data_IF_833218891570
#
_entry.id   IF_833218891570
#
_cell.length_a   1.000
_cell.length_b   1.000
_cell.length_c   1.000
_cell.angle_alpha   90.00
_cell.angle_beta   90.00
_cell.angle_gamma   90.00
#
_symmetry.space_group_name_H-M   'P 1'
#
loop_
_entity.id
_entity.type
_entity.pdbx_description
1 polymer ?
#
# COMPACT_ATOMS: atom_id res chain seq x y z
N UNK A 1 -22.44 1.03 -16.29
CA UNK A 1 -20.78 0.24 -16.11
C UNK A 1 -19.78 1.31 -14.95
N UNK A 2 -18.99 0.19 -14.71
CA UNK A 2 -18.04 0.06 -13.47
C UNK A 2 -17.35 -0.34 -13.22
N UNK A 3 -15.64 0.15 -13.53
CA UNK A 3 -14.43 0.01 -13.36
C UNK A 3 -13.99 -1.77 -12.75
N UNK A 4 -14.71 -2.86 -13.45
CA UNK A 4 -14.46 -3.86 -13.74
C UNK A 4 -13.75 -4.74 -15.08
N UNK A 5 -13.10 -3.31 -15.55
CA UNK A 5 -12.31 -4.24 -16.86
C UNK A 5 -11.48 -2.81 -17.04
N UNK A 6 -10.19 -3.36 -15.97
CA UNK A 6 -8.90 -3.23 -16.15
C UNK A 6 -8.24 -4.64 -15.25
N UNK A 7 -9.13 -5.58 -15.72
CA UNK A 7 -8.25 -7.16 -15.64
C UNK A 7 -7.24 -7.48 -17.22
N UNK A 8 -6.13 -6.61 -16.55
CA UNK A 8 -4.89 -6.72 -17.76
C UNK A 8 -4.42 -8.20 -16.85
N UNK A 9 -4.74 -9.66 -17.24
CA UNK A 9 -4.12 -10.92 -17.09
C UNK A 9 -2.95 -10.85 -16.72
N UNK A 10 -2.76 -11.22 -15.48
CA UNK A 10 -1.63 -12.37 -14.73
C UNK A 10 -0.24 -12.01 -15.25
N UNK A 11 -0.02 -10.58 -15.29
CA UNK A 11 1.55 -10.37 -14.89
C UNK A 11 2.08 -10.13 -13.64
N UNK A 12 2.65 -11.05 -13.13
CA UNK A 12 3.28 -11.25 -12.25
C UNK A 12 4.01 -9.86 -11.82
N UNK A 13 4.22 -8.90 -12.03
CA UNK A 13 4.47 -7.89 -12.22
C UNK A 13 4.36 -6.91 -11.19
N UNK A 14 2.97 -7.08 -10.79
CA UNK A 14 2.79 -6.19 -9.83
C UNK A 14 2.16 -7.34 -8.37
N UNK A 15 2.09 -6.12 -7.32
CA UNK A 15 1.41 -7.39 -5.63
C UNK A 15 0.58 -6.16 -5.06
N UNK A 16 0.15 -7.01 -4.81
CA UNK A 16 -1.42 -5.85 -4.07
C UNK A 16 -1.63 -6.61 -2.97
N UNK A 17 -2.01 -5.39 -1.83
CA UNK A 17 -2.56 -6.10 -0.37
C UNK A 17 -4.16 -6.51 -0.57
N UNK A 18 -4.47 -7.65 0.05
CA UNK A 18 -6.05 -7.56 0.50
C UNK A 18 -6.21 -8.34 1.55
N UNK A 19 -7.37 -8.28 2.22
CA UNK A 19 -7.76 -8.55 3.49
C UNK A 19 -7.78 -10.42 3.71
N UNK A 20 -8.01 -10.68 3.11
CA UNK A 20 -7.47 -12.07 2.83
C UNK A 20 -6.69 -12.95 2.39
N UNK A 21 -5.60 -12.30 2.20
CA UNK A 21 -4.11 -12.33 0.73
C UNK A 21 -3.59 -14.17 1.81
N UNK A 22 -3.58 -14.77 1.03
CA UNK A 22 -2.59 -15.98 1.45
C UNK A 22 -1.10 -16.25 1.87
N UNK A 23 -0.53 -14.76 1.85
CA UNK A 23 0.57 -14.31 2.31
C UNK A 23 0.39 -13.40 3.03
N UNK A 24 0.38 -13.44 4.77
CA UNK A 24 -0.12 -12.75 5.80
C UNK A 24 0.58 -11.52 6.23
N UNK A 25 2.54 -10.95 5.47
CA UNK A 25 2.60 -9.73 5.21
C UNK A 25 1.85 -9.24 4.09
N UNK A 26 1.12 -9.65 3.33
CA UNK A 26 0.77 -8.77 2.38
C UNK A 26 -1.10 -8.69 2.32
N UNK A 27 -1.58 -8.85 3.79
CA UNK A 27 -2.73 -8.94 3.87
C UNK A 27 -2.49 -7.03 4.65
N UNK A 28 -3.99 -6.62 4.38
CA UNK A 28 -4.05 -5.43 4.28
C UNK A 28 -3.71 -5.06 6.16
N UNK A 29 -2.99 -3.84 6.46
CA UNK A 29 -3.14 -3.74 7.68
C UNK A 29 -3.39 -2.40 8.84
N UNK A 30 -3.79 -2.85 9.71
CA UNK A 30 -4.43 -1.89 10.38
C UNK A 30 -3.41 -1.00 11.75
N UNK A 31 -4.28 -0.08 11.78
CA UNK A 31 -3.33 0.93 12.78
C UNK A 31 -4.38 2.20 13.70
N UNK A 32 -3.37 1.90 15.16
CA UNK A 32 -4.43 2.83 16.09
C UNK A 32 -4.04 4.24 15.60
N UNK A 33 -4.95 5.03 14.42
CA UNK A 33 -4.61 6.15 14.19
C UNK A 33 -5.46 6.69 13.85
N UNK A 34 -5.18 7.86 13.47
CA UNK A 34 -6.25 8.99 12.24
C UNK A 34 -6.08 8.84 10.88
N UNK A 35 -6.93 9.14 10.21
CA UNK A 35 -6.70 9.15 8.46
C UNK A 35 -5.39 10.83 8.33
N UNK A 36 -6.14 11.24 9.01
CA UNK A 36 -4.32 12.41 8.66
C UNK A 36 -3.21 12.01 9.07
N UNK A 37 -3.27 11.38 9.93
CA UNK A 37 -1.63 10.94 10.73
C UNK A 37 -1.31 9.58 9.80
N UNK A 38 -1.83 8.71 9.50
CA UNK A 38 -1.87 7.98 8.36
C UNK A 38 -1.04 8.68 7.25
N UNK A 39 -1.93 9.23 6.58
CA UNK A 39 -1.45 9.91 5.47
C UNK A 39 -0.19 10.52 5.25
N UNK A 40 -0.19 11.18 7.11
CA UNK A 40 1.48 11.96 6.63
C UNK A 40 2.71 10.97 6.88
N UNK A 41 1.97 9.68 7.92
CA UNK A 41 3.14 8.76 7.85
C UNK A 41 3.67 7.77 6.67
N UNK A 42 2.30 7.70 5.78
CA UNK A 42 2.90 7.05 4.73
C UNK A 42 4.23 8.16 3.63
N UNK A 43 3.40 9.19 3.39
CA UNK A 43 4.65 9.95 2.91
C UNK A 43 5.77 9.95 3.66
N UNK A 44 6.10 10.05 4.34
CA UNK A 44 7.33 10.12 5.35
C UNK A 44 8.07 8.76 5.00
N UNK A 45 7.21 7.97 5.04
CA UNK A 45 8.12 6.29 5.02
C UNK A 45 8.27 6.12 3.65
N UNK A 46 7.79 6.88 2.44
CA UNK A 46 7.96 6.29 1.20
C UNK A 46 8.85 7.65 0.60
N UNK A 47 9.22 8.71 0.90
CA UNK A 47 10.05 9.59 1.18
C UNK A 47 11.79 9.16 1.89
N UNK A 48 11.13 8.60 2.77
CA UNK A 48 12.49 8.22 3.36
C UNK A 48 12.74 6.78 2.90
N UNK A 49 12.28 6.56 2.28
CA UNK A 49 12.67 4.88 1.44
C UNK A 49 13.27 5.29 0.09
N UNK A 50 13.04 6.34 -0.27
CA UNK A 50 13.40 6.89 -1.66
C UNK A 50 12.17 7.10 -2.69
N UNK A 51 11.34 7.33 -2.42
CA UNK A 51 9.85 7.28 -3.17
C UNK A 51 10.19 8.82 -3.33
N UNK A 52 9.15 8.96 -4.60
CA UNK A 52 9.01 10.46 -4.87
C UNK A 52 7.84 10.45 -4.55
N UNK A 53 6.75 11.26 -3.58
CA UNK A 53 5.50 11.68 -3.97
C UNK A 53 5.00 12.56 -5.52
N UNK A 54 3.95 11.51 -6.28
CA UNK A 54 3.55 12.45 -7.37
C UNK A 54 2.28 12.67 -7.00
N UNK A 55 1.05 12.50 -6.09
CA UNK A 55 0.37 12.71 -5.87
C UNK A 55 -0.71 12.17 -4.26
N UNK A 56 -0.93 12.73 -3.49
CA UNK A 56 -1.35 12.98 -2.40
C UNK A 56 -3.18 13.39 -1.98
N UNK A 57 -3.76 12.76 -2.27
CA UNK A 57 -5.48 12.86 -2.26
C UNK A 57 -5.81 12.88 -0.96
N UNK A 58 -6.28 13.75 0.14
CA UNK A 58 -6.46 13.64 1.77
C UNK A 58 -8.10 12.99 1.78
N UNK A 59 -8.64 13.80 0.93
CA UNK A 59 -9.91 13.29 0.85
C UNK A 59 -10.25 12.10 0.59
N UNK A 60 -9.59 11.44 -0.64
CA UNK A 60 -9.76 9.90 -0.89
C UNK A 60 -9.34 9.32 -0.59
N UNK A 61 -8.06 9.69 0.26
CA UNK A 61 -7.25 8.70 1.45
C UNK A 61 -6.22 8.13 0.34
N UNK A 62 -5.85 8.64 -0.76
CA UNK A 62 -4.54 8.06 -1.79
C UNK A 62 -3.35 8.98 -1.82
N UNK A 63 -2.41 7.78 -2.17
CA UNK A 63 -1.09 8.35 -1.75
C UNK A 63 -0.41 7.61 -3.02
N UNK A 64 0.35 8.28 -4.45
CA UNK A 64 0.98 7.55 -5.48
C UNK A 64 2.26 8.45 -5.05
N UNK A 65 3.26 7.33 -5.26
CA UNK A 65 4.70 7.43 -5.14
C UNK A 65 5.28 6.61 -6.36
N UNK A 66 6.49 7.02 -7.23
CA UNK A 66 7.54 6.45 -7.85
C UNK A 66 8.89 6.45 -7.18
N UNK A 67 9.45 5.54 -8.10
CA UNK A 67 11.11 5.44 -6.94
C UNK A 67 12.05 7.26 -7.78
N UNK A 68 12.16 7.51 -6.49
CA UNK A 68 13.05 8.74 -6.93
C UNK A 68 14.47 8.52 -8.04
N UNK A 69 14.94 6.95 -7.91
CA UNK A 69 15.97 7.27 -8.84
C UNK A 69 15.76 5.71 -9.69
N UNK A 70 15.61 5.53 -11.06
CA UNK A 70 15.65 4.56 -11.48
C UNK A 70 14.48 3.47 -11.32
N UNK A 71 14.13 2.86 -11.96
CA UNK A 71 12.91 1.88 -12.31
C UNK A 71 11.65 2.88 -12.71
N UNK A 72 10.64 1.84 -13.32
CA UNK A 72 9.55 2.40 -13.44
C UNK A 72 8.42 1.35 -12.65
N UNK A 73 8.71 1.51 -11.19
CA UNK A 73 8.39 1.36 -10.57
C UNK A 73 6.67 2.55 -9.73
N UNK A 74 5.50 1.98 -9.84
CA UNK A 74 4.30 2.34 -9.27
C UNK A 74 3.48 2.59 -8.30
N UNK A 75 3.54 2.84 -7.02
CA UNK A 75 3.14 2.38 -5.20
C UNK A 75 2.00 3.19 -5.81
N UNK A 76 0.81 2.91 -4.99
CA UNK A 76 -0.47 3.21 -4.53
C UNK A 76 -0.63 3.02 -3.06
N UNK A 77 -0.99 3.70 -2.46
CA UNK A 77 -1.12 3.17 -1.03
C UNK A 77 -2.61 3.75 -0.45
N UNK A 78 -3.53 3.29 -0.13
CA UNK A 78 -5.00 3.34 0.25
C UNK A 78 -5.09 3.38 2.02
N UNK A 79 -5.87 5.03 2.14
CA UNK A 79 -6.06 5.15 3.14
C UNK A 79 -7.60 5.14 3.64
N UNK A 80 -7.75 4.36 4.63
CA UNK A 80 -9.01 3.70 5.29
C UNK A 80 -9.55 3.82 6.62
N UNK A 81 -10.55 5.33 6.78
CA UNK A 81 -10.76 5.26 8.49
C UNK A 81 -11.99 4.01 8.89
N UNK A 82 -12.27 3.16 9.29
CA UNK A 82 -12.46 1.98 9.65
C UNK A 82 -13.66 1.95 10.74
N UNK A 83 -12.94 2.73 11.95
CA UNK A 83 -13.35 3.48 13.30
C UNK A 83 -12.84 4.53 14.02
N UNK A 84 -13.64 4.94 14.59
CA UNK A 84 -12.44 6.15 15.38
C UNK A 84 -11.39 5.93 15.83
N UNK A 85 -9.92 6.13 15.36
CA UNK A 85 -8.68 6.63 15.47
C UNK A 85 -8.03 5.30 15.05
N UNK A 86 -8.74 4.51 14.08
CA UNK A 86 -8.69 2.99 13.64
C UNK A 86 -8.38 3.14 12.25
N UNK A 87 -7.41 2.88 11.43
CA UNK A 87 -7.50 2.73 9.70
C UNK A 87 -6.17 2.19 9.40
N UNK A 88 -6.92 1.82 8.34
CA UNK A 88 -6.62 0.54 7.14
C UNK A 88 -5.77 1.36 6.52
N UNK A 89 -4.40 0.48 6.07
CA UNK A 89 -3.83 1.20 4.77
C UNK A 89 -3.62 -0.21 3.88
N UNK A 90 -3.87 -0.21 2.63
CA UNK A 90 -3.68 -0.88 1.65
C UNK A 90 -2.68 -0.50 0.65
N UNK A 91 -1.84 -1.14 0.30
CA UNK A 91 -1.10 -1.28 -0.52
C UNK A 91 -0.62 -1.87 -1.90
N UNK A 92 -1.18 -1.27 -3.60
CA UNK A 92 -0.58 -1.68 -4.50
C UNK A 92 0.89 -1.18 -5.27
N UNK A 93 1.41 -2.28 -5.93
CA UNK A 93 2.79 -2.03 -6.41
C UNK A 93 3.20 -2.72 -7.63
N UNK A 94 3.06 -1.48 -8.97
CA UNK A 94 3.49 -2.14 -9.58
C UNK A 94 5.37 -1.93 -9.94
N UNK A 95 5.76 -3.16 -10.24
CA UNK A 95 7.50 -2.70 -10.75
C UNK A 95 7.50 -2.44 -12.22
N UNK A 96 6.37 -2.10 -12.67
CA UNK A 96 6.89 -1.55 -14.19
C UNK A 96 7.49 -2.18 -15.45
N UNK A 97 8.10 -3.55 -15.23
CA UNK A 97 8.99 -4.60 -15.91
C UNK A 97 8.23 -4.71 -17.30
N UNK A 98 7.99 -5.08 -18.43
CA UNK A 98 7.71 -5.39 -19.70
C UNK A 98 7.91 -7.29 -19.28
N UNK A 99 8.54 -7.43 -18.59
CA UNK A 99 8.62 -8.76 -18.39
C UNK A 99 7.11 -9.97 -17.47
N UNK A 100 7.21 -11.00 -17.74
CA UNK A 100 5.95 -12.08 -17.64
C UNK A 100 5.94 -11.92 -15.83
N UNK A 101 7.29 -11.81 -14.98
CA UNK A 101 7.37 -11.19 -14.04
C UNK A 101 8.73 -10.82 -13.24
N UNK A 102 8.12 -10.04 -12.21
CA UNK A 102 9.38 -8.86 -11.46
C UNK A 102 10.55 -9.48 -10.75
N UNK A 103 10.28 -11.11 -10.25
CA UNK A 103 10.57 -11.67 -9.44
C UNK A 103 10.84 -11.54 -8.01
N UNK A 104 9.29 -11.23 -7.49
CA UNK A 104 9.44 -10.76 -6.04
C UNK A 104 9.74 -8.95 -5.93
N UNK A 105 9.78 -8.29 -6.90
CA UNK A 105 10.37 -7.29 -6.36
C UNK A 105 8.83 -6.28 -6.18
N UNK A 106 8.28 -6.18 -6.67
CA UNK A 106 7.24 -5.17 -5.89
C UNK A 106 6.63 -6.11 -4.78
N UNK A 107 6.39 -6.87 -4.30
CA UNK A 107 6.46 -7.94 -3.00
C UNK A 107 7.21 -7.41 -1.94
N UNK A 108 8.56 -7.42 -2.28
CA UNK A 108 9.94 -6.87 -1.21
C UNK A 108 9.29 -5.14 -1.44
N UNK A 109 9.45 -4.63 -2.20
CA UNK A 109 8.48 -3.39 -1.55
C UNK A 109 7.83 -3.07 -0.61
N UNK A 110 6.45 -4.06 -1.30
CA UNK A 110 5.10 -3.67 -0.59
C UNK A 110 5.56 -4.04 1.82
N UNK A 111 6.39 -4.82 1.29
CA UNK A 111 6.80 -5.93 2.94
C UNK A 111 7.63 -5.24 3.64
N UNK A 112 8.70 -4.25 2.89
CA UNK A 112 9.51 -3.53 3.01
C UNK A 112 9.03 -2.25 3.92
N UNK A 113 8.15 -1.40 3.16
CA UNK A 113 7.43 -0.12 3.40
C UNK A 113 6.22 -0.61 4.60
N UNK A 114 5.49 -1.63 4.69
CA UNK A 114 4.66 -1.81 5.81
C UNK A 114 5.88 -2.29 7.13
N UNK A 115 6.64 -2.69 7.31
CA UNK A 115 7.75 -2.88 8.07
C UNK A 115 8.48 -1.57 8.98
N UNK A 116 8.28 -0.74 7.44
CA UNK A 116 8.59 0.84 8.31
C UNK A 116 7.61 1.11 8.95
N UNK A 117 6.10 1.43 8.37
CA UNK A 117 5.28 1.69 8.69
C UNK A 117 4.75 1.55 10.39
N UNK A 118 4.51 -0.17 10.46
CA UNK A 118 4.54 -0.90 11.84
C UNK A 118 5.82 -0.48 13.07
N UNK A 119 6.73 0.82 12.55
CA UNK A 119 7.63 1.38 13.64
C UNK A 119 7.73 3.09 13.54
N UNK A 120 7.11 3.65 12.54
CA UNK A 120 5.89 4.79 12.67
C UNK A 120 4.28 4.75 13.28
N UNK A 121 4.06 3.84 13.04
CA UNK A 121 2.36 3.78 13.38
C UNK A 121 1.68 2.82 14.42
N UNK A 122 1.13 2.77 15.59
CA UNK A 122 0.94 1.67 16.55
C UNK A 122 0.01 0.85 15.70
N UNK A 123 0.60 -0.33 15.50
CA UNK A 123 0.05 -1.56 14.83
C UNK A 123 -0.72 -2.39 15.69
N UNK A 124 -1.92 -2.86 14.91
CA UNK A 124 -2.97 -3.49 15.64
C UNK A 124 -2.75 -4.90 14.96
N UNK A 125 -2.60 -5.07 13.87
CA UNK A 125 -2.88 -6.41 13.05
C UNK A 125 -3.30 -6.17 12.10
N UNK A 126 -3.43 -7.45 10.99
CA UNK A 126 -3.83 -7.53 9.53
C UNK A 126 -4.81 -8.48 9.38
N UNK A 127 -5.65 -7.85 8.32
CA UNK A 127 -6.90 -9.23 7.95
C UNK A 127 -8.20 -8.99 8.88
N UNK A 128 -8.30 -7.39 9.70
CA UNK A 128 -9.34 -7.45 10.40
C UNK A 128 -10.43 -6.92 10.46
N UNK A 129 -11.05 -6.55 9.14
CA UNK A 129 -11.92 -5.96 8.15
C UNK A 129 -12.97 -6.36 9.24
N UNK A 130 -13.47 -7.95 9.36
CA UNK A 130 -14.94 -7.82 10.32
C UNK A 130 -14.57 -8.18 11.68
N UNK A 131 -13.45 -7.49 12.27
CA UNK A 131 -13.91 -6.79 13.53
C UNK A 131 -14.41 -5.26 13.58
N UNK A 132 -14.45 -4.86 12.51
CA UNK A 132 -15.05 -3.80 12.19
C UNK A 132 -16.09 -3.47 11.75
N UNK A 133 -16.51 -4.12 10.89
CA UNK A 133 -18.53 -4.46 10.78
C UNK A 133 -19.14 -4.38 11.72
#
# INVERSE_FOLDING_TARGET
MSIRQFIGQFINNHTETAESHYDERLRTRYYKTSKDKAMHAVESVLSSSGWKIKEAETGRGEVIAEPQKGGQSLLVATIVTVKPYRTAIDISCSSGTSLPSDFGKSKKIVVAIYEKLDKELPYLGTGMADEFV
#
